data_IF_837751811908
#
_entry.id   IF_837751811908
#
_cell.length_a   1.000
_cell.length_b   1.000
_cell.length_c   1.000
_cell.angle_alpha   90.00
_cell.angle_beta   90.00
_cell.angle_gamma   90.00
#
_symmetry.space_group_name_H-M   'P 1'
#
loop_
_entity.id
_entity.type
_entity.pdbx_description
1 polymer ?
#
# COMPACT_ATOMS: atom_id res chain seq x y z
N UNK A 1 -16.49 -15.69 14.90
CA UNK A 1 -15.47 -15.17 14.77
C UNK A 1 -16.25 -13.30 14.28
N UNK A 2 -15.03 -12.53 14.13
CA UNK A 2 -14.90 -11.54 14.64
C UNK A 2 -14.42 -10.92 13.26
N UNK A 3 -15.15 -10.11 12.38
CA UNK A 3 -14.80 -9.30 11.23
C UNK A 3 -14.49 -8.09 11.49
N UNK A 4 -13.38 -7.32 11.04
CA UNK A 4 -12.95 -6.25 11.26
C UNK A 4 -12.30 -5.55 9.55
N UNK A 5 -12.89 -4.54 9.41
CA UNK A 5 -12.60 -3.85 8.10
C UNK A 5 -12.17 -2.81 8.00
N UNK A 6 -10.91 -2.36 7.75
CA UNK A 6 -10.30 -1.00 7.97
C UNK A 6 -10.26 -0.36 6.31
N UNK A 7 -10.92 0.67 6.10
CA UNK A 7 -11.09 1.18 4.87
C UNK A 7 -9.61 2.09 4.77
N UNK A 8 -9.02 2.19 3.23
CA UNK A 8 -8.26 3.13 3.04
C UNK A 8 -7.59 4.59 3.65
N UNK A 9 -8.83 5.15 4.27
CA UNK A 9 -8.47 6.21 5.43
C UNK A 9 -7.83 5.98 6.23
N UNK A 10 -8.12 4.43 6.86
CA UNK A 10 -7.85 3.86 8.01
C UNK A 10 -6.00 3.89 7.71
N UNK A 11 -5.29 3.59 6.70
CA UNK A 11 -4.54 2.95 6.60
C UNK A 11 -3.40 3.63 5.50
N UNK A 12 -3.90 5.00 5.46
CA UNK A 12 -3.39 5.84 4.12
C UNK A 12 -1.81 6.22 4.77
N UNK A 13 -1.15 6.04 6.20
CA UNK A 13 -0.34 6.15 6.76
C UNK A 13 0.77 5.45 7.86
N UNK A 14 1.68 5.36 8.18
CA UNK A 14 2.20 4.33 9.03
C UNK A 14 1.38 4.40 10.19
N UNK A 15 0.95 5.79 10.61
CA UNK A 15 0.19 5.96 12.05
C UNK A 15 -0.87 5.00 11.64
N UNK A 16 -1.59 4.92 10.54
CA UNK A 16 -2.53 4.30 10.26
C UNK A 16 -3.14 2.72 10.93
N UNK A 17 -1.57 2.36 10.53
CA UNK A 17 -1.02 1.05 9.70
C UNK A 17 -0.66 0.59 11.38
N UNK A 18 -0.27 1.42 12.03
CA UNK A 18 0.01 1.48 13.58
C UNK A 18 -1.18 0.68 14.60
N UNK A 19 -1.86 1.68 14.13
CA UNK A 19 -3.18 2.24 14.50
C UNK A 19 -3.89 0.41 14.56
N UNK A 20 -3.84 0.11 13.59
CA UNK A 20 -4.97 -1.11 13.06
C UNK A 20 -3.92 -2.69 13.85
N UNK A 21 -2.78 -2.56 13.96
CA UNK A 21 -2.23 -3.32 14.96
C UNK A 21 -2.34 -3.11 16.49
N UNK A 22 -3.13 -1.98 17.03
CA UNK A 22 -2.95 -1.36 18.48
C UNK A 22 -4.57 -2.08 18.66
N UNK A 23 -5.68 -1.57 17.46
CA UNK A 23 -6.57 -1.87 17.70
C UNK A 23 -7.42 -3.81 18.08
N UNK A 24 -5.72 -4.75 17.10
CA UNK A 24 -6.07 -6.06 17.03
C UNK A 24 -5.85 -6.40 18.30
N UNK A 25 -4.42 -5.60 19.22
CA UNK A 25 -3.91 -6.01 20.19
C UNK A 25 -4.72 -5.65 21.32
N UNK A 26 -5.95 -4.60 21.29
CA UNK A 26 -6.92 -4.15 22.24
C UNK A 26 -8.36 -5.61 22.23
N UNK A 27 -8.44 -5.67 21.12
CA UNK A 27 -9.55 -6.50 21.12
C UNK A 27 -9.30 -8.25 20.85
N UNK A 28 -7.97 -8.26 20.73
CA UNK A 28 -7.56 -9.58 20.50
C UNK A 28 -7.72 -10.23 18.78
N UNK A 29 -6.76 -11.00 18.35
CA UNK A 29 -6.55 -11.55 16.66
C UNK A 29 -7.11 -12.90 17.31
N UNK A 30 -7.39 -13.04 17.96
CA UNK A 30 -7.82 -14.92 17.38
C UNK A 30 -8.70 -15.14 17.23
N UNK A 31 -9.25 -15.73 16.14
CA UNK A 31 -10.90 -16.07 15.42
C UNK A 31 -10.91 -14.78 14.71
N UNK A 32 -10.36 -14.26 14.12
CA UNK A 32 -10.39 -12.88 13.54
C UNK A 32 -10.01 -12.87 11.94
N UNK A 33 -11.29 -12.22 11.34
CA UNK A 33 -11.38 -12.00 9.58
C UNK A 33 -10.76 -10.23 9.44
N UNK A 34 -9.73 -10.30 8.89
CA UNK A 34 -9.28 -9.01 8.87
C UNK A 34 -9.50 -8.30 7.42
N UNK A 35 -10.39 -7.60 6.71
CA UNK A 35 -10.49 -7.05 5.66
C UNK A 35 -10.11 -5.62 5.48
N UNK A 36 -9.17 -5.43 4.73
CA UNK A 36 -7.75 -4.27 4.64
C UNK A 36 -7.92 -3.56 3.33
N UNK A 37 -8.08 -2.54 3.51
CA UNK A 37 -8.24 -1.72 1.80
C UNK A 37 -6.68 -1.28 1.01
N UNK A 38 -6.74 -0.83 0.08
CA UNK A 38 -5.40 -0.68 -0.39
C UNK A 38 -5.38 0.65 0.29
N UNK A 39 -4.01 1.40 0.37
CA UNK A 39 -3.98 2.33 1.44
C UNK A 39 -4.27 3.70 0.73
N UNK A 40 -4.94 4.72 1.45
CA UNK A 40 -5.18 5.93 1.15
C UNK A 40 -5.60 6.13 0.30
N UNK A 41 -5.37 6.77 -1.29
CA UNK A 41 -6.25 6.74 -2.38
C UNK A 41 -5.24 6.09 -3.63
N UNK A 42 -4.46 4.60 -3.31
CA UNK A 42 -4.27 4.10 -4.17
C UNK A 42 -5.04 3.82 -5.13
N UNK A 43 -6.07 3.25 -5.31
CA UNK A 43 -6.84 2.78 -6.19
C UNK A 43 -7.31 4.08 -6.86
N UNK A 44 -7.40 5.36 -6.92
CA UNK A 44 -7.10 6.48 -7.56
C UNK A 44 -6.40 6.67 -8.22
N UNK A 45 -5.48 6.43 -7.51
CA UNK A 45 -3.68 7.36 -8.06
C UNK A 45 -3.25 6.09 -9.40
N UNK A 46 -4.00 4.52 -9.44
CA UNK A 46 -3.95 3.38 -10.21
C UNK A 46 -4.57 3.61 -11.59
N UNK A 47 -5.14 4.44 -11.15
CA UNK A 47 -6.61 4.58 -12.27
C UNK A 47 -5.90 5.88 -13.28
N UNK A 48 -5.14 6.44 -12.66
CA UNK A 48 -4.20 7.46 -13.55
C UNK A 48 -3.70 6.84 -14.28
N UNK A 49 -2.40 5.93 -13.51
CA UNK A 49 -1.81 4.59 -14.33
C UNK A 49 -2.31 3.99 -15.30
N UNK A 50 -3.05 3.58 -15.27
CA UNK A 50 -3.94 3.21 -15.92
C UNK A 50 -4.66 3.30 -17.09
N UNK A 51 -5.10 4.82 -16.66
CA UNK A 51 -5.34 6.09 -18.47
C UNK A 51 -4.05 6.57 -19.03
N UNK A 52 -3.23 6.82 -18.41
CA UNK A 52 -1.64 6.75 -19.32
C UNK A 52 -1.40 5.96 -20.01
N UNK A 53 -1.60 4.48 -19.66
CA UNK A 53 -1.28 3.27 -19.98
C UNK A 53 -1.68 3.63 -21.32
N UNK A 54 -3.24 3.41 -21.29
CA UNK A 54 -4.11 3.69 -22.52
C UNK A 54 -4.21 4.91 -23.72
N UNK A 55 -3.78 5.80 -22.85
CA UNK A 55 -3.26 6.70 -23.73
C UNK A 55 -1.86 7.03 -24.24
N UNK A 56 -0.97 5.81 -24.17
CA UNK A 56 0.21 5.94 -24.01
C UNK A 56 1.08 7.52 -24.02
N UNK A 57 0.60 7.95 -22.71
CA UNK A 57 1.43 9.28 -22.38
C UNK A 57 2.83 9.26 -21.73
N UNK A 58 3.39 10.44 -21.86
CA UNK A 58 4.80 10.61 -21.16
C UNK A 58 5.01 10.42 -20.13
N UNK A 59 3.49 10.51 -19.24
CA UNK A 59 3.37 10.24 -17.31
C UNK A 59 3.18 9.16 -16.86
N UNK A 60 3.39 7.64 -18.02
CA UNK A 60 3.10 6.40 -17.91
C UNK A 60 4.02 5.99 -16.19
N UNK A 61 5.59 6.17 -16.69
CA UNK A 61 6.25 5.75 -15.59
C UNK A 61 5.95 6.63 -14.30
N UNK A 62 6.10 7.99 -14.48
CA UNK A 62 6.41 8.96 -13.12
C UNK A 62 5.13 8.64 -12.72
N UNK A 63 3.66 8.09 -13.23
CA UNK A 63 2.65 8.15 -11.85
C UNK A 63 2.20 6.59 -11.47
N UNK A 64 3.22 5.71 -12.25
CA UNK A 64 3.42 4.47 -11.56
C UNK A 64 4.66 4.67 -10.53
N UNK A 65 5.60 5.69 -10.55
CA UNK A 65 6.88 6.29 -9.93
C UNK A 65 6.13 6.55 -8.40
N UNK A 66 5.22 7.93 -8.49
CA UNK A 66 4.06 8.23 -7.35
C UNK A 66 3.75 7.54 -6.77
N UNK A 67 3.10 6.08 -7.01
CA UNK A 67 2.52 5.14 -6.19
C UNK A 67 3.56 4.25 -5.51
N UNK A 68 4.96 4.22 -6.14
CA UNK A 68 5.85 3.44 -5.68
C UNK A 68 6.32 3.90 -3.94
N UNK A 69 6.73 5.29 -4.79
CA UNK A 69 7.38 6.44 -4.17
C UNK A 69 6.06 6.37 -2.63
N UNK A 70 4.96 6.18 -2.35
CA UNK A 70 4.03 6.59 -1.60
C UNK A 70 3.69 5.40 -0.80
N UNK A 71 3.99 4.29 -1.42
CA UNK A 71 4.65 2.98 -0.40
C UNK A 71 5.61 2.55 0.13
N UNK A 72 6.72 3.11 -0.74
CA UNK A 72 7.97 3.07 0.27
C UNK A 72 8.11 3.99 1.69
N UNK A 73 7.99 5.26 1.25
CA UNK A 73 7.61 6.13 2.46
C UNK A 73 6.90 5.82 3.34
N UNK A 74 6.11 5.08 3.54
CA UNK A 74 4.92 4.07 4.64
C UNK A 74 5.88 3.12 5.12
N UNK A 75 6.79 2.43 4.00
CA UNK A 75 7.77 1.57 4.51
C UNK A 75 8.95 2.02 5.49
N UNK A 76 8.96 3.11 5.25
CA UNK A 76 10.35 4.04 6.02
C UNK A 76 10.03 4.34 7.23
N UNK A 77 8.49 4.64 7.70
CA UNK A 77 7.97 5.47 8.56
C UNK A 77 7.52 3.88 9.66
N UNK A 78 7.43 3.32 8.91
CA UNK A 78 7.43 1.75 9.55
C UNK A 78 8.41 0.87 10.08
N UNK A 79 9.64 0.44 9.32
CA UNK A 79 10.68 0.01 9.61
C UNK A 79 11.97 0.83 9.70
N UNK A 80 12.37 1.03 10.25
CA UNK A 80 13.94 1.65 10.29
C UNK A 80 15.25 0.71 9.89
N UNK A 81 15.13 -0.32 9.22
CA UNK A 81 15.88 -0.62 8.37
C UNK A 81 15.53 -1.38 7.31
N UNK A 82 16.13 -0.44 6.14
CA UNK A 82 15.78 -0.42 4.79
C UNK A 82 15.82 -1.83 4.55
N UNK A 83 16.88 -2.77 4.70
CA UNK A 83 17.28 -4.23 4.91
C UNK A 83 15.89 -5.24 4.88
N UNK A 84 15.00 -4.94 5.51
CA UNK A 84 13.68 -5.63 5.92
C UNK A 84 13.28 -6.41 4.53
N UNK A 85 12.85 -7.30 5.19
CA UNK A 85 12.29 -8.65 4.07
C UNK A 85 11.30 -8.02 3.33
N UNK A 86 10.37 -7.09 4.15
CA UNK A 86 8.86 -6.54 3.44
C UNK A 86 9.52 -5.12 2.34
N UNK A 87 10.23 -4.74 2.40
CA UNK A 87 10.85 -4.04 1.03
C UNK A 87 11.19 -4.39 -0.28
N UNK A 88 11.56 -5.51 -0.23
CA UNK A 88 12.23 -6.40 -1.41
C UNK A 88 10.98 -7.24 -1.71
N UNK A 89 9.49 -7.49 -0.95
CA UNK A 89 8.21 -7.67 -1.19
C UNK A 89 7.52 -6.91 -2.25
N UNK A 90 7.60 -5.77 -1.50
CA UNK A 90 7.02 -4.94 -2.06
C UNK A 90 7.33 -4.69 -3.56
N UNK A 91 8.06 -3.98 -3.28
CA UNK A 91 9.02 -3.43 -4.31
C UNK A 91 9.22 -4.12 -5.81
N UNK A 92 9.27 -5.66 -5.47
CA UNK A 92 9.33 -6.75 -6.00
C UNK A 92 7.90 -6.52 -7.12
N UNK A 93 6.87 -6.14 -6.40
CA UNK A 93 5.10 -6.18 -7.23
C UNK A 93 5.31 -5.14 -7.82
N UNK A 94 5.90 -3.77 -7.58
CA UNK A 94 6.12 -2.78 -8.76
C UNK A 94 6.86 -2.71 -9.90
N UNK A 95 8.33 -3.65 -9.13
CA UNK A 95 8.81 -3.89 -10.41
C UNK A 95 8.00 -4.46 -11.85
N UNK A 96 7.29 -5.84 -11.26
CA UNK A 96 6.54 -6.76 -12.11
C UNK A 96 5.70 -5.72 -13.13
N UNK A 97 4.87 -4.60 -12.61
CA UNK A 97 4.29 -3.74 -12.81
C UNK A 97 5.28 -2.67 -14.21
N UNK A 98 6.14 -2.57 -13.75
CA UNK A 98 7.25 -1.42 -14.77
C UNK A 98 7.38 -2.69 -15.81
N UNK A 99 7.91 -3.75 -15.27
CA UNK A 99 8.14 -4.49 -16.81
C UNK A 99 6.51 -4.59 -17.34
N UNK A 100 5.47 -4.63 -16.80
CA UNK A 100 4.34 -4.49 -18.15
C UNK A 100 4.39 -3.23 -18.75
N UNK A 101 4.51 -2.67 -18.25
CA UNK A 101 4.41 -0.87 -19.02
C UNK A 101 5.79 -0.35 -19.73
#
# INVERSE_FOLDING_TARGET
MKIFKFGGASVKDAEGVKNVLHVLNTVGHEDVLLVISAMGKTTNALEVVIKNYFDKSKELHASLQEVRKYHNQILLDLFEDEDHDVFFDVNAHFDDLEYFI
#
